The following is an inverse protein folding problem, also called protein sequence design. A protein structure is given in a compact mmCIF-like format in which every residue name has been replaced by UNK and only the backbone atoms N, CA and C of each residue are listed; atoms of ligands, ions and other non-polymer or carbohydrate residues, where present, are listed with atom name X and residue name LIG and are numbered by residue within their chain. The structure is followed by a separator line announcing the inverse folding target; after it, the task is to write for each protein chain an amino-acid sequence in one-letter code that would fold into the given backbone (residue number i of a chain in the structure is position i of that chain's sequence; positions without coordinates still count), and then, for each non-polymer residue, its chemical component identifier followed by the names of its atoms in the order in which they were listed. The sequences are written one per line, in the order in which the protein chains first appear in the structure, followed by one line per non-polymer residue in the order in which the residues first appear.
data_IF_199730813929
#
_entry.id   IF_199730813929
#
_cell.length_a   1.000
_cell.length_b   1.000
_cell.length_c   1.000
_cell.angle_alpha   90.00
_cell.angle_beta   90.00
_cell.angle_gamma   90.00
#
_symmetry.space_group_name_H-M   'P 1'
#
loop_
_entity.id
_entity.type
_entity.pdbx_description
1 polymer ?
#
# COMPACT_ATOMS: atom_id res chain seq x y z
N UNK A 1 9.44 14.63 10.06
CA UNK A 1 8.44 13.58 11.44
C UNK A 1 8.79 13.06 11.65
N UNK A 2 8.91 11.98 12.80
CA UNK A 2 9.46 11.42 13.68
C UNK A 2 8.31 10.31 14.42
N UNK A 3 7.75 8.96 13.74
CA UNK A 3 7.09 8.20 13.96
C UNK A 3 7.36 7.57 15.14
N UNK A 4 6.10 6.53 16.05
CA UNK A 4 6.08 5.95 17.71
C UNK A 4 7.24 5.17 17.75
N UNK A 5 7.92 3.97 16.29
CA UNK A 5 8.85 3.43 16.25
C UNK A 5 9.97 3.73 15.70
N UNK A 6 10.24 5.27 15.42
CA UNK A 6 11.43 5.46 14.88
C UNK A 6 10.99 5.79 13.08
N UNK A 7 10.27 5.26 12.70
CA UNK A 7 9.99 5.95 11.35
C UNK A 7 10.37 7.05 11.41
N UNK A 8 10.76 7.77 10.33
CA UNK A 8 11.15 9.04 9.86
C UNK A 8 10.18 9.30 8.49
N UNK A 9 9.39 10.30 8.57
CA UNK A 9 9.06 10.51 7.23
C UNK A 9 8.89 12.40 7.04
N UNK A 10 9.95 12.21 5.85
CA UNK A 10 10.03 13.39 5.53
C UNK A 10 9.28 14.37 4.83
N UNK A 11 9.36 15.51 5.04
CA UNK A 11 8.38 16.54 4.44
C UNK A 11 9.07 17.65 3.77
N UNK A 12 8.91 17.85 2.44
CA UNK A 12 9.55 19.22 1.26
C UNK A 12 8.18 19.90 1.38
N UNK A 13 7.97 21.33 1.13
CA UNK A 13 7.00 21.76 0.73
C UNK A 13 5.73 21.38 1.18
N UNK A 14 5.46 20.77 2.26
CA UNK A 14 4.54 20.41 2.60
C UNK A 14 3.72 19.17 1.92
N UNK A 15 5.15 17.91 0.81
CA UNK A 15 5.02 16.96 0.15
C UNK A 15 5.95 16.15 0.99
N UNK A 16 5.15 14.60 0.93
CA UNK A 16 6.10 13.98 1.41
C UNK A 16 6.73 13.56 -0.01
N UNK A 17 8.57 13.39 0.58
CA UNK A 17 9.51 13.04 -0.02
C UNK A 17 10.12 11.76 0.19
N UNK A 18 10.10 11.11 1.03
CA UNK A 18 10.63 10.29 1.90
C UNK A 18 10.47 9.65 3.16
N UNK A 19 10.42 8.21 2.89
CA UNK A 19 10.00 7.40 4.24
C UNK A 19 11.42 6.03 4.79
N UNK A 20 12.22 6.70 6.47
CA UNK A 20 13.01 5.87 6.58
C UNK A 20 12.79 4.90 7.62
N UNK A 21 13.09 4.21 8.19
CA UNK A 21 13.01 3.83 9.13
C UNK A 21 13.63 4.12 10.60
N UNK A 22 14.33 3.66 11.50
CA UNK A 22 14.80 3.70 12.54
C UNK A 22 16.31 3.63 12.60
N UNK A 23 17.13 2.21 11.22
CA UNK A 23 18.11 1.57 11.29
C UNK A 23 18.46 2.23 9.89
N UNK A 24 17.42 3.42 9.33
CA UNK A 24 18.24 4.08 7.97
C UNK A 24 17.83 3.73 6.98
N UNK A 25 16.99 2.53 6.89
CA UNK A 25 16.67 1.73 5.51
C UNK A 25 15.15 2.55 5.01
N UNK A 26 15.62 3.15 3.72
CA UNK A 26 14.63 3.75 2.77
C UNK A 26 13.66 3.09 2.13
N UNK A 27 12.81 3.41 3.25
CA UNK A 27 10.83 2.74 2.29
C UNK A 27 10.83 2.79 1.14
N UNK A 28 10.91 4.35 1.01
CA UNK A 28 9.84 4.95 0.21
C UNK A 28 10.71 6.22 -0.36
N UNK A 29 10.54 6.27 -1.08
CA UNK A 29 11.16 7.84 -2.34
C UNK A 29 10.44 8.58 -3.58
N UNK A 30 9.89 9.57 -2.78
CA UNK A 30 8.68 10.52 -3.69
C UNK A 30 9.30 11.98 -4.72
N UNK A 31 9.39 12.08 -5.97
CA UNK A 31 10.32 12.49 -6.57
C UNK A 31 9.06 13.95 -6.74
N UNK A 32 8.63 15.43 -7.02
CA UNK A 32 7.62 16.14 -7.20
C UNK A 32 7.96 17.24 -7.95
N UNK A 33 6.89 17.36 -9.34
CA UNK A 33 7.30 18.29 -9.89
C UNK A 33 5.94 20.03 -9.60
N UNK A 34 6.38 20.16 -8.64
CA UNK A 34 4.69 21.20 -8.04
C UNK A 34 3.98 20.76 -7.29
N UNK A 35 2.65 20.19 -7.66
CA UNK A 35 1.97 19.46 -7.10
C UNK A 35 1.21 17.95 -8.07
N UNK A 36 2.04 17.86 -8.94
CA UNK A 36 2.38 16.38 -9.41
C UNK A 36 3.68 15.52 -9.05
N UNK A 37 3.38 14.47 -9.17
CA UNK A 37 4.53 13.32 -8.30
C UNK A 37 5.14 12.98 -10.05
N UNK A 38 6.14 13.11 -9.98
CA UNK A 38 7.38 12.38 -10.86
C UNK A 38 7.47 11.08 -11.27
N UNK A 39 7.88 10.31 -9.57
CA UNK A 39 7.97 8.79 -9.66
C UNK A 39 7.65 8.84 -8.13
N UNK A 40 7.27 7.82 -7.62
CA UNK A 40 7.68 7.07 -6.35
C UNK A 40 8.58 5.68 -6.40
N UNK A 41 9.37 5.89 -5.65
CA UNK A 41 10.40 4.52 -5.76
C UNK A 41 10.06 3.56 -4.41
N UNK A 42 9.99 2.71 -4.52
CA UNK A 42 9.72 1.41 -3.35
C UNK A 42 10.98 0.57 -3.42
N UNK A 43 11.35 -0.75 -2.83
CA UNK A 43 11.73 -1.74 -2.92
C UNK A 43 11.33 -2.65 -3.91
N UNK A 44 12.16 -2.44 -4.83
CA UNK A 44 11.51 -3.39 -6.10
C UNK A 44 10.86 -2.76 -7.31
N UNK A 45 10.20 -1.50 -6.68
CA UNK A 45 9.56 -0.76 -8.06
C UNK A 45 9.76 0.66 -8.26
N UNK A 46 9.86 1.33 -9.56
CA UNK A 46 9.45 2.63 -9.55
C UNK A 46 7.80 2.64 -10.55
N UNK A 47 7.02 3.45 -9.58
CA UNK A 47 5.87 4.10 -10.50
C UNK A 47 6.05 5.15 -10.61
N UNK A 48 5.50 5.61 -12.07
CA UNK A 48 5.65 6.59 -12.61
C UNK A 48 4.96 7.60 -12.80
N UNK A 49 5.21 8.86 -11.88
CA UNK A 49 3.62 9.51 -11.69
C UNK A 49 3.03 10.40 -13.06
N UNK A 50 3.63 9.98 -14.30
CA UNK A 50 2.84 10.26 -15.42
C UNK A 50 2.27 9.23 -16.05
N UNK A 51 0.83 9.75 -16.22
CA UNK A 51 0.15 8.89 -16.70
C UNK A 51 -0.12 8.13 -18.38
N UNK A 52 -0.52 7.24 -18.56
CA UNK A 52 -0.47 6.60 -19.91
C UNK A 52 -2.02 6.21 -19.89
N UNK A 53 -2.59 6.16 -21.21
CA UNK A 53 -3.69 5.45 -21.70
C UNK A 53 -3.36 3.81 -21.73
N UNK A 54 -4.34 3.18 -20.83
CA UNK A 54 -3.99 1.54 -20.42
C UNK A 54 -5.64 1.12 -20.95
N UNK A 55 -5.80 -0.47 -21.45
CA UNK A 55 -6.60 -0.52 -22.11
C UNK A 55 -7.70 -0.88 -21.34
N UNK A 56 -7.56 -1.34 -20.15
CA UNK A 56 -8.37 -1.83 -19.32
C UNK A 56 -8.68 -0.79 -18.13
N UNK A 57 -7.36 0.07 -17.57
CA UNK A 57 -7.53 0.78 -16.63
C UNK A 57 -7.86 3.14 -16.93
N UNK A 58 -8.07 2.94 -18.26
CA UNK A 58 -7.87 4.15 -18.78
C UNK A 58 -6.85 4.88 -18.51
N UNK A 59 -6.56 6.19 -17.73
CA UNK A 59 -5.74 6.95 -17.17
C UNK A 59 -4.90 6.00 -16.03
N UNK A 60 -3.44 5.70 -16.28
CA UNK A 60 -3.00 4.84 -15.69
C UNK A 60 -1.39 5.22 -15.13
N UNK A 61 -0.47 5.08 -14.68
CA UNK A 61 0.38 4.75 -13.98
C UNK A 61 1.21 3.72 -14.17
N UNK A 62 2.95 3.83 -14.68
CA UNK A 62 3.29 3.03 -15.57
C UNK A 62 4.32 2.31 -13.90
N UNK A 63 4.32 0.89 -13.96
CA UNK A 63 4.95 0.25 -12.86
C UNK A 63 6.49 -0.34 -13.47
N UNK A 64 7.46 0.21 -13.32
CA UNK A 64 8.89 -0.50 -13.61
C UNK A 64 9.45 -1.12 -12.69
N UNK A 65 10.57 -2.15 -13.21
CA UNK A 65 10.96 -2.54 -14.10
C UNK A 65 9.60 -3.70 -14.61
N UNK A 66 8.31 -3.68 -13.92
CA UNK A 66 7.60 -4.99 -13.60
C UNK A 66 7.08 -5.01 -14.92
N UNK A 67 6.44 -3.87 -15.37
CA UNK A 67 5.94 -3.53 -16.69
C UNK A 67 4.80 -3.94 -16.54
N UNK A 68 3.81 -3.66 -15.60
CA UNK A 68 2.34 -3.49 -15.37
C UNK A 68 2.34 -2.09 -15.18
N UNK A 69 0.36 -1.85 -15.23
CA UNK A 69 -0.21 -0.35 -15.01
C UNK A 69 -0.84 -0.71 -13.71
N UNK A 70 -0.98 0.93 -12.76
CA UNK A 70 -1.65 0.64 -11.90
C UNK A 70 -2.82 2.38 -12.18
N UNK A 71 -4.11 1.73 -11.83
CA UNK A 71 -4.96 3.11 -12.12
C UNK A 71 -4.34 4.27 -12.06
N UNK A 72 -4.56 5.59 -12.38
CA UNK A 72 -4.11 6.71 -11.94
C UNK A 72 -4.71 7.12 -10.58
N UNK A 73 -4.23 7.86 -9.75
CA UNK A 73 -4.04 8.03 -8.63
C UNK A 73 -3.37 10.03 -8.27
N UNK A 74 -4.28 10.50 -8.08
CA UNK A 74 -3.97 11.77 -7.06
C UNK A 74 -2.98 11.55 -5.97
N UNK A 75 -1.79 11.51 -6.29
CA UNK A 75 -0.68 11.17 -5.35
C UNK A 75 -0.77 12.44 -4.07
N UNK A 76 -1.09 13.72 -4.25
CA UNK A 76 -1.26 14.77 -3.68
C UNK A 76 -2.74 14.30 -2.58
N UNK A 77 -4.17 14.23 -2.82
CA UNK A 77 -4.77 13.93 -2.15
C UNK A 77 -5.41 12.63 -2.85
N UNK A 78 -5.18 11.11 -1.90
CA UNK A 78 -5.36 10.07 -2.35
C UNK A 78 -6.47 9.44 -2.17
N UNK A 79 -7.95 9.60 -2.74
CA UNK A 79 -8.86 9.74 -2.02
C UNK A 79 -9.79 7.84 -2.92
N UNK A 80 -8.91 7.61 -3.51
CA UNK A 80 -9.12 5.61 -4.10
C UNK A 80 -7.55 4.65 -3.92
N UNK A 81 -7.77 3.52 -3.82
CA UNK A 81 -7.33 2.83 -3.75
C UNK A 81 -6.90 2.07 -4.82
N UNK A 82 -5.76 2.13 -5.90
CA UNK A 82 -5.50 2.07 -6.88
C UNK A 82 -5.96 0.63 -7.69
N UNK A 83 -5.98 -0.04 -8.65
CA UNK A 83 -6.47 -1.21 -9.14
C UNK A 83 -5.03 -1.25 -10.08
N UNK A 84 -4.38 -2.07 -9.74
CA UNK A 84 -3.26 -3.00 -11.02
C UNK A 84 -3.86 -3.95 -11.62
N UNK A 85 -3.53 -3.34 -13.13
CA UNK A 85 -3.76 -4.32 -13.95
C UNK A 85 -3.03 -6.02 -14.17
N UNK A 86 -1.64 -5.98 -13.67
CA UNK A 86 -1.38 -7.46 -13.71
C UNK A 86 -0.69 -7.48 -12.59
N UNK A 87 -1.37 -7.68 -11.14
CA UNK A 87 -0.91 -8.03 -9.54
C UNK A 87 -0.12 -9.13 -9.14
N UNK A 88 -0.28 -10.16 -10.26
CA UNK A 88 0.77 -11.24 -10.19
C UNK A 88 2.22 -10.83 -11.02
N UNK A 89 2.43 -9.86 -11.40
CA UNK A 89 3.88 -9.49 -12.08
C UNK A 89 4.51 -8.72 -11.13
N UNK A 90 3.77 -8.32 -9.71
CA UNK A 90 4.22 -7.37 -8.83
C UNK A 90 5.59 -8.25 -8.00
N UNK A 91 6.36 -7.90 -8.12
CA UNK A 91 7.67 -8.50 -6.69
C UNK A 91 7.17 -8.63 -5.56
N UNK A 92 7.34 -9.40 -4.77
CA UNK A 92 7.15 -9.68 -3.41
C UNK A 92 6.57 -8.66 -2.40
N UNK A 93 5.86 -8.22 -1.94
CA UNK A 93 5.54 -6.70 -1.06
C UNK A 93 6.02 -5.60 -1.72
N UNK A 94 6.04 -5.45 -2.90
CA UNK A 94 5.83 -4.03 -3.66
C UNK A 94 4.52 -3.73 -3.12
N UNK A 95 3.29 -4.28 -3.99
CA UNK A 95 1.96 -3.73 -3.80
C UNK A 95 1.65 -3.44 -1.94
N UNK A 96 2.25 -4.17 -0.74
CA UNK A 96 1.57 -3.74 0.27
C UNK A 96 2.74 -2.37 0.59
N UNK A 97 4.11 -2.35 -0.13
CA UNK A 97 4.57 -1.36 0.53
C UNK A 97 3.99 0.54 -0.71
N UNK A 98 3.36 -0.08 -1.83
CA UNK A 98 2.89 0.79 -2.54
C UNK A 98 1.23 1.36 -1.37
N UNK A 99 0.77 0.90 -1.03
CA UNK A 99 -0.35 0.96 -0.33
C UNK A 99 -0.16 1.56 0.99
N UNK A 100 1.47 1.30 2.03
CA UNK A 100 1.37 1.89 3.04
C UNK A 100 1.77 2.90 2.49
N UNK A 101 2.63 3.43 1.54
CA UNK A 101 2.74 4.88 0.97
C UNK A 101 1.52 6.01 0.83
N UNK A 102 0.56 5.05 0.51
CA UNK A 102 -1.01 5.80 0.01
C UNK A 102 -1.81 5.96 1.02
N UNK A 103 -1.36 5.25 2.22
CA UNK A 103 -1.81 5.32 4.03
C UNK A 103 -1.07 6.42 4.45
N UNK A 104 -0.11 6.83 4.19
CA UNK A 104 0.18 8.24 4.44
C UNK A 104 -0.33 9.16 4.17
N UNK A 105 0.18 8.98 3.08
CA UNK A 105 -0.14 10.62 1.81
C UNK A 105 -1.65 10.52 2.25
N UNK A 106 -2.68 9.82 2.32
CA UNK A 106 -3.72 10.63 2.66
C UNK A 106 -4.00 10.57 4.20
N UNK A 107 -3.19 9.82 4.85
CA UNK A 107 -3.26 10.59 6.62
C UNK A 107 -2.67 11.68 6.57
N UNK A 108 -1.20 11.95 5.77
CA UNK A 108 -0.80 13.40 5.57
C UNK A 108 -1.85 14.99 5.09
N UNK A 109 -2.72 14.27 4.15
CA UNK A 109 -3.99 15.58 3.30
C UNK A 109 -4.88 15.17 4.14
N UNK A 110 -5.23 15.14 5.17
CA UNK A 110 -6.25 14.80 6.20
C UNK A 110 -7.68 14.05 5.34
N UNK A 111 -7.22 12.74 4.46
CA UNK A 111 -8.14 12.18 4.00
C UNK A 111 -9.11 11.05 4.83
N UNK A 112 -10.08 11.11 5.47
CA UNK A 112 -10.61 9.81 6.31
C UNK A 112 -10.53 8.74 5.94
N UNK A 113 -11.58 8.65 4.41
CA UNK A 113 -10.82 7.38 3.60
C UNK A 113 -10.77 7.05 2.77
N UNK A 114 -10.37 5.62 1.60
CA UNK A 114 -10.16 5.75 0.25
C UNK A 114 -10.77 4.54 0.00
N UNK A 115 -11.96 4.30 -0.93
CA UNK A 115 -12.64 3.14 -1.60
C UNK A 115 -11.86 2.49 -2.58
N UNK A 116 -12.27 1.35 -2.81
CA UNK A 116 -11.95 0.93 -4.16
C UNK A 116 -12.47 0.18 -4.91
N UNK A 117 -12.10 0.63 -6.40
CA UNK A 117 -13.44 1.09 -7.46
C UNK A 117 -12.29 -0.46 -8.45
N UNK A 118 -12.41 -1.62 -8.64
CA UNK A 118 -11.94 -1.89 -9.42
C UNK A 118 -12.51 -3.50 -9.42
N UNK A 119 -12.06 -4.28 -10.74
CA UNK A 119 -12.85 -5.72 -10.94
C UNK A 119 -12.37 -6.79 -9.81
N UNK A 120 -11.31 -6.80 -8.61
CA UNK A 120 -10.84 -7.66 -8.57
C UNK A 120 -10.83 -7.42 -6.61
N UNK A 121 -11.53 -7.49 -5.98
CA UNK A 121 -11.83 -7.16 -4.84
C UNK A 121 -11.31 -8.69 -3.97
N UNK A 122 -10.59 -9.35 -4.13
CA UNK A 122 -9.86 -10.54 -3.77
C UNK A 122 -9.34 -10.57 -2.45
N UNK A 123 -9.41 -11.94 -1.52
CA UNK A 123 -8.94 -12.17 -0.14
C UNK A 123 -7.92 -11.72 -0.20
N UNK A 124 -6.95 -11.88 -1.48
CA UNK A 124 -5.73 -11.48 -1.66
C UNK A 124 -5.39 -9.84 -1.10
N UNK A 125 -6.29 -9.19 -1.87
CA UNK A 125 -6.64 -7.80 -1.84
C UNK A 125 -6.19 -7.34 -0.53
N UNK A 126 -7.23 -8.02 -0.07
CA UNK A 126 -8.27 -7.40 1.28
C UNK A 126 -7.19 -7.37 2.50
N UNK A 127 -6.63 -8.79 2.83
CA UNK A 127 -5.39 -8.89 3.59
C UNK A 127 -4.46 -7.74 3.38
N UNK A 128 -3.86 -7.45 2.10
CA UNK A 128 -2.90 -6.36 1.85
C UNK A 128 -3.58 -5.28 2.67
N UNK A 129 -4.64 -4.46 2.05
CA UNK A 129 -5.05 -3.26 2.23
C UNK A 129 -5.12 -3.24 4.38
N UNK A 130 -5.49 -4.78 4.75
CA UNK A 130 -5.41 -4.23 6.31
C UNK A 130 -4.41 -3.85 7.30
N UNK A 131 -3.29 -4.17 6.24
CA UNK A 131 -2.02 -3.99 7.18
C UNK A 131 -1.66 -2.36 6.60
N UNK A 132 -2.27 -1.77 6.27
CA UNK A 132 -1.99 0.49 5.58
C UNK A 132 -3.10 0.53 5.74
N UNK A 133 -4.65 -0.28 6.57
CA UNK A 133 -6.09 1.04 6.27
C UNK A 133 -6.43 -0.47 7.20
N UNK A 134 -7.36 0.69 8.51
CA UNK A 134 -8.55 0.01 9.11
C UNK A 134 -9.85 0.36 8.36
N UNK A 135 -11.07 -0.86 8.05
CA UNK A 135 -11.96 -0.99 7.47
C UNK A 135 -12.64 -1.67 9.07
N UNK A 136 -14.50 -1.47 8.83
CA UNK A 136 -14.89 -2.25 9.78
C UNK A 136 -16.30 -3.51 9.11
N UNK A 137 -15.53 -3.50 7.40
CA UNK A 137 -15.92 -4.92 6.54
C UNK A 137 -15.23 -6.03 7.22
N UNK A 138 -16.15 -7.00 6.78
CA UNK A 138 -15.35 -8.08 6.86
C UNK A 138 -14.46 -8.90 5.64
N UNK A 139 -13.97 -9.47 5.06
CA UNK A 139 -13.27 -10.29 4.06
C UNK A 139 -14.51 -10.75 3.05
N UNK A 140 -15.73 -11.57 3.77
CA UNK A 140 -16.86 -11.83 2.63
C UNK A 140 -17.62 -10.47 2.06
N UNK A 141 -17.55 -9.61 2.39
CA UNK A 141 -18.62 -8.25 2.40
C UNK A 141 -17.45 -7.99 1.41
N UNK A 142 -16.27 -7.94 1.25
CA UNK A 142 -15.39 -7.27 0.90
C UNK A 142 -15.10 -8.00 -1.03
N UNK A 143 -15.30 -8.97 -0.35
CA UNK A 143 -15.16 -9.97 -1.54
C UNK A 143 -16.59 -10.64 -2.55
N UNK A 144 -17.65 -9.83 -2.21
CA UNK A 144 -18.95 -10.44 -2.22
C UNK A 144 -18.84 -10.19 -4.20
N UNK A 145 -19.15 -11.17 -5.09
CA UNK A 145 -19.44 -10.91 -5.88
C UNK A 145 -17.80 -10.73 -6.88
N UNK A 146 -17.22 -11.11 -6.14
CA UNK A 146 -15.65 -10.91 -6.83
C UNK A 146 -15.64 -11.38 -8.66
N UNK A 147 -16.32 -12.73 -8.84
CA UNK A 147 -16.19 -13.25 -10.15
C UNK A 147 -17.17 -12.72 -10.95
N UNK A 148 -18.38 -12.09 -10.91
CA UNK A 148 -18.94 -11.17 -11.75
C UNK A 148 -18.69 -9.94 -11.80
N UNK A 149 -17.84 -9.57 -10.87
CA UNK A 149 -17.45 -8.04 -11.17
C UNK A 149 -16.05 -8.32 -12.35
N UNK A 150 -15.17 -9.41 -11.94
CA UNK A 150 -13.96 -9.89 -12.96
C UNK A 150 -15.01 -9.71 -14.23
N UNK A 151 -16.07 -10.62 -14.86
CA UNK A 151 -16.16 -11.04 -15.98
C UNK A 151 -16.90 -9.27 -16.53
N UNK A 152 -17.36 -8.66 -15.74
CA UNK A 152 -17.63 -7.52 -16.38
C UNK A 152 -17.17 -6.31 -15.91
N UNK A 153 -15.87 -6.52 -16.53
CA UNK A 153 -14.63 -5.65 -15.64
C UNK A 153 -15.37 -3.89 -14.65
N UNK A 154 -15.90 -4.92 -13.64
CA UNK A 154 -16.50 -3.45 -12.98
C UNK A 154 -15.71 -2.43 -12.19
N UNK A 155 -15.49 -1.30 -12.54
CA UNK A 155 -14.99 0.08 -11.80
C UNK A 155 -15.77 0.44 -11.06
N UNK A 156 -16.90 0.33 -10.86
CA UNK A 156 -17.82 0.96 -9.04
C UNK A 156 -16.90 0.41 -7.88
N UNK A 157 -17.44 2.07 -7.46
CA UNK A 157 -16.98 1.95 -6.14
C UNK A 157 -17.52 0.63 -4.84
N UNK A 158 -16.89 -0.05 -4.20
CA UNK A 158 -17.18 -0.94 -3.40
C UNK A 158 -17.74 0.24 -2.41
N UNK A 159 -19.11 -0.02 -1.44
CA UNK A 159 -19.44 0.22 -0.40
C UNK A 159 -18.54 0.00 0.80
N UNK A 160 -17.42 -0.02 0.63
CA UNK A 160 -16.02 -0.19 1.87
C UNK A 160 -15.31 0.45 2.11
N UNK A 161 -15.36 1.69 2.96
CA UNK A 161 -14.13 2.26 3.56
C UNK A 161 -12.91 2.34 4.03
N UNK A 162 -11.92 2.06 3.53
CA UNK A 162 -10.61 2.17 4.43
C UNK A 162 -10.03 3.31 4.81
N UNK A 163 -10.17 3.43 6.00
CA UNK A 163 -9.49 4.50 7.15
C UNK A 163 -7.92 4.68 6.72
N UNK A 164 -7.07 5.42 6.55
CA UNK A 164 -5.78 5.33 6.39
C UNK A 164 -5.26 5.37 7.72
N UNK A 165 -4.23 3.84 7.88
CA UNK A 165 -3.73 3.28 9.51
C UNK A 165 -2.31 2.74 8.90
N UNK A 166 -1.42 3.45 8.46
CA UNK A 166 -0.22 3.06 8.08
C UNK A 166 0.86 2.52 9.18
N UNK A 167 1.50 1.27 8.85
CA UNK A 167 2.23 0.40 9.67
C UNK A 167 3.56 1.12 9.57
N UNK A 168 4.45 1.17 10.68
CA UNK A 168 5.72 1.16 10.44
C UNK A 168 6.74 0.59 10.12
N UNK A 169 7.87 0.29 9.39
CA UNK A 169 8.07 -0.84 8.70
C UNK A 169 9.41 -0.64 8.91
N UNK A 170 10.13 -2.30 9.63
CA UNK A 170 11.80 -1.85 10.22
C UNK A 170 12.51 -3.21 9.98
N UNK A 171 13.62 -2.85 9.21
CA UNK A 171 14.43 -3.91 9.06
C UNK A 171 15.36 -4.33 9.84
N UNK A 172 15.18 -5.97 9.79
CA UNK A 172 16.24 -6.28 10.75
C UNK A 172 16.99 -7.32 10.02
N UNK A 173 17.97 -8.02 10.97
CA UNK A 173 18.77 -8.86 10.03
C UNK A 173 17.93 -10.46 9.59
N UNK A 174 18.26 -11.02 8.40
CA UNK A 174 17.71 -11.46 7.71
C UNK A 174 16.00 -11.59 7.17
N UNK A 175 15.26 -9.91 7.57
CA UNK A 175 13.71 -9.43 7.18
C UNK A 175 13.78 -8.23 7.69
N UNK A 176 12.35 -8.12 8.00
CA UNK A 176 11.92 -7.13 8.60
C UNK A 176 10.29 -7.38 9.30
N UNK A 177 10.27 -5.96 9.94
CA UNK A 177 8.96 -6.39 11.09
C UNK A 177 7.73 -5.21 10.74
N UNK A 178 6.25 -5.13 10.93
CA UNK A 178 5.65 -3.96 11.07
C UNK A 178 4.95 -3.81 12.04
N UNK A 179 5.06 -2.37 12.46
CA UNK A 179 4.43 -1.91 13.75
C UNK A 179 3.37 -0.52 13.52
N UNK A 180 2.61 -0.94 14.75
CA UNK A 180 1.47 -0.15 15.17
C UNK A 180 1.08 0.48 16.43
N UNK A 181 0.10 -1.38 16.87
CA UNK A 181 -0.04 -1.33 18.62
C UNK A 181 1.07 -2.18 18.98
N UNK A 182 1.40 -2.72 18.74
CA UNK A 182 3.10 -3.57 18.88
C UNK A 182 3.39 -4.39 17.32
N UNK A 183 4.22 -5.45 17.31
CA UNK A 183 4.26 -6.09 16.09
C UNK A 183 3.25 -6.98 15.97
N UNK A 184 2.81 -6.69 14.67
CA UNK A 184 1.76 -7.25 13.77
C UNK A 184 2.43 -8.30 12.94
N UNK A 185 3.00 -7.70 12.56
CA UNK A 185 3.72 -9.23 11.36
C UNK A 185 5.34 -9.02 11.02
N UNK A 186 6.12 -10.06 11.25
CA UNK A 186 7.09 -10.34 11.33
C UNK A 186 7.37 -11.35 9.72
N UNK A 187 8.46 -11.15 8.68
CA UNK A 187 8.90 -11.97 7.62
C UNK A 187 10.64 -12.26 8.12
N UNK A 188 11.02 -12.95 8.18
CA UNK A 188 12.53 -13.52 8.64
C UNK A 188 13.01 -14.63 8.00
N UNK A 189 13.73 -14.92 7.33
CA UNK A 189 14.63 -15.82 5.92
C UNK A 189 13.21 -16.22 5.29
N UNK A 190 12.56 -15.50 5.07
CA UNK A 190 11.33 -15.93 3.46
C UNK A 190 10.12 -16.30 4.61
N UNK A 191 10.64 -16.26 6.20
CA UNK A 191 8.85 -17.19 6.47
C UNK A 191 7.96 -16.00 7.27
N UNK A 192 7.00 -15.87 6.96
CA UNK A 192 6.39 -15.06 8.00
C UNK A 192 5.20 -15.30 8.84
N UNK A 193 5.93 -14.40 9.74
CA UNK A 193 5.08 -14.45 11.28
C UNK A 193 3.95 -13.64 11.62
N UNK A 194 2.87 -14.11 11.95
CA UNK A 194 1.55 -13.41 12.26
C UNK A 194 1.01 -13.68 13.57
N UNK A 195 -0.33 -12.85 14.15
CA UNK A 195 -0.87 -13.13 15.25
C UNK A 195 -1.61 -14.31 14.71
N UNK A 196 -2.07 -14.43 13.66
CA UNK A 196 -3.30 -15.66 13.64
C UNK A 196 -2.57 -16.82 12.35
N UNK A 197 -1.40 -16.42 12.14
CA UNK A 197 -0.54 -17.17 10.98
C UNK A 197 -0.59 -18.59 11.70
N UNK A 198 -0.29 -19.75 10.43
CA UNK A 198 0.80 -20.67 10.62
C UNK A 198 2.49 -20.90 11.35
N UNK A 199 3.04 -20.15 11.48
CA UNK A 199 3.84 -19.15 12.07
C UNK A 199 3.74 -18.04 13.13
N UNK A 200 3.55 -18.27 14.14
CA UNK A 200 2.55 -17.36 14.99
C UNK A 200 3.96 -16.62 15.87
N UNK A 201 3.64 -14.77 15.85
CA UNK A 201 3.90 -13.87 16.72
C UNK A 201 3.08 -14.51 17.89
N UNK A 202 4.20 -14.54 19.29
CA UNK A 202 3.97 -15.06 20.36
C UNK A 202 4.19 -13.89 21.45
N UNK A 203 4.08 -13.42 22.22
CA UNK A 203 4.68 -12.32 23.09
C UNK A 203 5.36 -13.02 24.05
N UNK A 204 6.64 -12.24 24.70
CA UNK A 204 7.79 -13.15 25.13
C UNK A 204 7.28 -13.43 26.51
N UNK A 205 7.80 -14.36 27.39
CA UNK A 205 7.53 -13.99 28.59
C UNK A 205 8.20 -12.44 29.23
N UNK A 206 7.16 -11.92 29.79
CA UNK A 206 7.50 -10.29 30.16
C UNK A 206 8.89 -10.44 31.38
#
# INVERSE_FOLDING_TARGET
MQLRYGTLVEVVGGKLVRITDRVGHVHAELAWRGDTLEQLVVPGAIIRGATIDDPLLGAAHVIDPVATTMSAVDWARPTRIPTVADPARLPAGVGGAVLNVLAHLARWADIPSLRYAGPYPTPALFRALSRSFHTTADEATFTADVLGRALRLEDTELPVEFTPDPCERVMIPGGWVELRAGVERAVHHGVTYERGGVARLTDGPA
#
